data_IF_078710257234
#
_entry.id   IF_078710257234
#
_cell.length_a   1.000
_cell.length_b   1.000
_cell.length_c   1.000
_cell.angle_alpha   90.00
_cell.angle_beta   90.00
_cell.angle_gamma   90.00
#
_symmetry.space_group_name_H-M   'P 1'
#
loop_
_entity.id
_entity.type
_entity.pdbx_description
1 polymer ?
#
# COMPACT_ATOMS: atom_id res chain seq x y z
N UNK A 1 19.86 -12.79 3.44
CA UNK A 1 20.34 -11.27 3.33
C UNK A 1 18.74 -10.48 3.75
N UNK A 2 18.80 -9.74 4.59
CA UNK A 2 17.53 -9.02 4.44
C UNK A 2 16.92 -7.44 3.78
N UNK A 3 16.37 -6.91 2.92
CA UNK A 3 16.30 -6.09 2.00
C UNK A 3 15.36 -5.30 3.03
N UNK A 4 15.59 -3.84 2.97
CA UNK A 4 14.50 -3.19 2.97
C UNK A 4 14.38 -2.23 1.97
N UNK A 5 12.63 -2.42 1.67
CA UNK A 5 11.90 -0.91 0.95
C UNK A 5 11.66 -0.40 1.81
N UNK A 6 12.32 0.79 1.84
CA UNK A 6 11.65 2.24 2.07
C UNK A 6 11.09 2.61 1.02
N UNK A 7 9.68 3.05 1.23
CA UNK A 7 8.72 3.80 0.80
C UNK A 7 9.16 5.03 1.22
N UNK A 8 9.82 6.11 1.31
CA UNK A 8 10.21 6.91 1.81
C UNK A 8 10.24 8.25 0.10
N UNK A 9 9.39 9.14 0.32
CA UNK A 9 8.91 9.61 -0.79
C UNK A 9 10.58 10.33 -0.76
N UNK A 10 11.48 9.94 -1.37
CA UNK A 10 12.64 10.86 -1.51
C UNK A 10 13.14 10.73 -3.43
N UNK A 11 12.42 10.07 -4.12
CA UNK A 11 12.33 10.57 -5.31
C UNK A 11 11.66 11.78 -5.97
N UNK A 12 11.07 12.18 -4.86
CA UNK A 12 9.79 13.18 -5.25
C UNK A 12 10.36 14.16 -4.29
N UNK A 13 11.20 14.73 -3.97
CA UNK A 13 11.71 15.47 -3.25
C UNK A 13 11.96 16.54 -3.62
N UNK A 14 11.78 16.48 -5.29
CA UNK A 14 11.83 17.78 -5.94
C UNK A 14 10.52 18.44 -6.63
N UNK A 15 9.66 17.90 -6.02
CA UNK A 15 8.17 18.20 -6.56
C UNK A 15 6.79 17.84 -5.96
N UNK A 16 6.79 17.33 -4.80
CA UNK A 16 5.43 17.67 -4.05
C UNK A 16 5.81 17.99 -2.42
N UNK A 17 5.91 19.33 -2.29
CA UNK A 17 5.64 20.15 -0.91
C UNK A 17 4.30 20.12 -0.51
N UNK A 18 3.25 19.51 -0.63
CA UNK A 18 2.42 19.63 -0.43
C UNK A 18 1.21 17.45 -0.05
N UNK A 19 2.64 17.08 -0.33
CA UNK A 19 1.76 16.00 0.47
C UNK A 19 1.34 14.96 2.16
N UNK A 20 0.69 14.34 2.03
CA UNK A 20 0.15 13.50 3.25
C UNK A 20 1.07 13.01 4.42
N UNK A 21 2.32 13.16 4.32
CA UNK A 21 3.14 13.14 5.44
C UNK A 21 3.05 11.49 5.50
N UNK A 22 2.49 10.24 5.24
CA UNK A 22 2.09 9.23 5.36
C UNK A 22 3.49 8.29 4.74
N UNK A 23 4.06 7.37 6.34
CA UNK A 23 5.39 6.52 5.85
C UNK A 23 4.16 5.50 5.78
N UNK A 24 5.30 4.43 4.64
CA UNK A 24 4.80 2.70 4.54
C UNK A 24 6.11 2.33 4.27
N UNK A 25 6.13 1.54 4.82
CA UNK A 25 7.65 0.46 5.08
C UNK A 25 7.42 -1.06 4.71
N UNK A 26 8.28 -1.76 4.10
CA UNK A 26 8.29 -2.95 3.84
C UNK A 26 9.91 -3.67 4.01
N UNK A 27 9.60 -4.67 4.60
CA UNK A 27 10.62 -5.35 4.87
C UNK A 27 10.94 -6.99 4.23
N UNK A 28 11.80 -7.14 3.29
CA UNK A 28 11.88 -8.60 2.98
C UNK A 28 13.03 -9.30 3.56
N UNK A 29 12.48 -10.35 4.79
CA UNK A 29 13.52 -11.08 5.40
C UNK A 29 13.16 -12.39 4.71
N UNK A 30 14.67 -13.45 4.88
CA UNK A 30 14.80 -14.54 4.31
C UNK A 30 13.32 -15.70 4.35
N UNK A 31 12.72 -15.19 5.50
CA UNK A 31 11.87 -16.31 6.08
C UNK A 31 10.10 -15.74 6.05
N UNK A 32 10.48 -14.35 5.26
CA UNK A 32 9.02 -13.61 5.42
C UNK A 32 9.49 -12.16 5.39
N UNK A 33 7.90 -11.31 5.63
CA UNK A 33 7.79 -9.39 4.81
C UNK A 33 7.34 -9.38 6.65
N UNK A 34 8.03 -8.78 6.66
CA UNK A 34 7.76 -6.99 7.77
C UNK A 34 6.82 -5.89 7.02
N UNK A 35 5.95 -5.46 7.50
CA UNK A 35 5.06 -4.57 6.68
C UNK A 35 4.93 -3.54 7.96
N UNK A 36 5.33 -2.23 7.70
CA UNK A 36 4.07 -1.22 8.79
C UNK A 36 4.45 -0.02 8.10
N UNK A 37 3.56 1.32 8.92
CA UNK A 37 2.76 2.35 8.13
C UNK A 37 2.18 3.05 9.37
N UNK A 38 2.50 4.44 9.07
CA UNK A 38 1.81 5.17 10.31
C UNK A 38 0.29 5.52 10.53
N UNK A 39 -0.18 5.03 11.26
CA UNK A 39 -1.70 4.94 10.84
C UNK A 39 -2.78 6.49 11.56
N UNK A 40 -1.66 7.79 11.59
CA UNK A 40 -2.19 9.10 11.71
C UNK A 40 -3.03 9.37 10.41
N UNK A 41 -4.35 9.95 10.54
CA UNK A 41 -4.93 10.27 9.16
C UNK A 41 -4.90 12.07 9.72
N UNK A 42 -4.31 12.75 8.87
CA UNK A 42 -4.44 14.28 8.62
C UNK A 42 -5.13 14.42 7.78
N UNK A 43 -5.64 15.97 8.68
CA UNK A 43 -6.30 16.40 7.31
C UNK A 43 -5.58 17.41 6.34
N UNK A 44 -5.33 17.36 4.64
CA UNK A 44 -4.67 18.34 4.35
C UNK A 44 -5.08 19.72 4.15
N UNK A 45 -6.11 19.98 4.49
CA UNK A 45 -6.07 21.91 4.62
C UNK A 45 -5.87 22.20 5.72
N UNK A 46 -6.08 21.74 7.05
CA UNK A 46 -5.37 21.88 8.74
C UNK A 46 -4.68 21.96 9.09
N UNK A 47 -3.99 20.37 8.87
CA UNK A 47 -2.73 19.83 8.86
C UNK A 47 -3.16 19.09 10.22
N UNK A 48 -4.31 19.05 10.77
CA UNK A 48 -4.94 18.68 12.02
C UNK A 48 -5.08 17.04 12.03
N UNK A 49 -3.90 16.49 13.15
CA UNK A 49 -4.21 14.94 13.19
C UNK A 49 -6.20 14.65 13.39
N UNK A 50 -6.85 13.69 12.63
CA UNK A 50 -8.11 13.58 12.66
C UNK A 50 -8.55 12.85 13.65
N UNK A 51 -7.91 11.48 12.87
CA UNK A 51 -8.32 10.29 13.74
C UNK A 51 -6.77 9.35 13.27
N UNK A 52 -7.02 8.11 14.08
CA UNK A 52 -5.76 7.12 13.45
C UNK A 52 -6.80 5.69 12.92
N UNK A 53 -5.52 5.51 12.19
CA UNK A 53 -6.57 4.28 11.26
C UNK A 53 -5.15 3.21 10.97
N UNK A 54 -5.53 1.49 11.05
CA UNK A 54 -4.86 0.51 10.55
C UNK A 54 -4.51 0.69 9.30
N UNK A 55 -3.36 1.44 8.64
CA UNK A 55 -3.21 0.90 6.75
C UNK A 55 -2.75 -0.11 6.54
N UNK A 56 -2.92 -1.10 7.02
CA UNK A 56 -2.29 -2.20 6.87
C UNK A 56 -3.90 -3.24 6.17
N UNK A 57 -3.82 -4.21 5.08
CA UNK A 57 -4.81 -4.83 5.17
C UNK A 57 -4.58 -6.43 4.71
N UNK A 58 -5.21 -7.56 5.53
CA UNK A 58 -5.13 -8.53 4.70
C UNK A 58 -6.23 -8.48 3.85
N UNK A 59 -5.65 -8.77 2.33
CA UNK A 59 -6.20 -9.28 1.04
C UNK A 59 -6.93 -10.23 0.98
N UNK A 60 -5.75 -11.71 1.51
CA UNK A 60 -6.05 -13.06 1.51
C UNK A 60 -4.88 -14.35 2.77
N UNK A 61 -5.43 -14.85 3.43
CA UNK A 61 -5.07 -15.59 4.02
C UNK A 61 -4.16 -16.73 4.28
N UNK A 62 -4.48 -17.61 2.92
CA UNK A 62 -4.14 -19.26 2.75
C UNK A 62 -3.25 -18.81 1.36
N UNK A 63 -2.81 -17.63 1.14
CA UNK A 63 -1.50 -16.98 0.37
C UNK A 63 -1.54 -15.67 0.78
N UNK A 64 -0.84 -15.54 1.73
CA UNK A 64 -0.60 -14.59 2.44
C UNK A 64 -0.44 -13.03 1.15
N UNK A 65 -1.42 -12.49 1.23
CA UNK A 65 -0.95 -11.15 0.55
C UNK A 65 -1.75 -9.98 1.35
N UNK A 66 -1.26 -8.91 2.05
CA UNK A 66 -0.83 -7.77 2.66
C UNK A 66 -0.72 -6.57 1.68
N UNK A 67 -1.62 -5.28 2.19
CA UNK A 67 -1.94 -4.25 1.19
C UNK A 67 -1.68 -3.45 1.75
N UNK A 68 -1.32 -2.31 1.65
CA UNK A 68 -1.21 -0.66 2.49
C UNK A 68 -1.29 0.20 1.66
N UNK A 69 -1.82 1.43 2.28
CA UNK A 69 -2.10 2.51 1.19
C UNK A 69 -1.48 4.35 1.97
N UNK A 70 -1.49 4.83 1.49
CA UNK A 70 -1.02 6.49 1.48
C UNK A 70 -2.15 7.34 0.90
N UNK A 71 -2.33 8.61 1.13
CA UNK A 71 -2.70 9.69 0.84
C UNK A 71 -4.15 9.50 0.88
N UNK A 72 -4.97 9.34 -0.05
CA UNK A 72 -6.75 9.42 -0.14
C UNK A 72 -6.91 8.23 1.06
N UNK A 73 -7.16 8.39 1.80
CA UNK A 73 -7.67 7.51 3.33
C UNK A 73 -9.10 6.96 2.25
N UNK A 74 -10.23 8.02 1.76
CA UNK A 74 -11.50 7.09 1.61
C UNK A 74 -11.15 6.30 0.25
N UNK A 75 -10.46 6.48 -0.90
CA UNK A 75 -10.79 6.01 -2.18
C UNK A 75 -8.99 5.01 -1.76
N UNK A 76 -8.37 4.81 -0.74
CA UNK A 76 -7.20 3.67 -0.72
C UNK A 76 -8.28 2.52 0.23
N UNK A 77 -9.16 2.93 1.06
CA UNK A 77 -10.29 2.25 1.82
C UNK A 77 -10.64 1.00 0.75
N UNK A 78 -11.49 1.80 -0.37
CA UNK A 78 -12.35 1.47 -1.53
C UNK A 78 -11.39 0.58 -2.04
N UNK A 79 -10.26 0.90 -2.80
CA UNK A 79 -8.78 0.27 -3.31
C UNK A 79 -8.97 -1.44 -2.18
N UNK A 80 -8.44 -0.73 -0.91
CA UNK A 80 -8.06 -2.12 -0.66
C UNK A 80 -9.47 -3.28 -0.54
N UNK A 81 -10.84 -2.94 -0.88
CA UNK A 81 -11.81 -3.55 -0.68
C UNK A 81 -11.91 -4.18 -1.89
N UNK A 82 -11.62 -3.35 -3.32
CA UNK A 82 -11.17 -3.85 -4.38
C UNK A 82 -10.53 -5.33 -4.47
N UNK A 83 -9.16 -5.18 -3.96
CA UNK A 83 -8.17 -5.70 -4.16
C UNK A 83 -8.68 -6.89 -3.52
N UNK A 84 -9.33 -6.86 -2.16
CA UNK A 84 -9.71 -7.58 -1.39
C UNK A 84 -10.91 -9.06 -2.06
N UNK A 85 -11.69 -8.23 -3.14
CA UNK A 85 -12.81 -9.33 -3.46
C UNK A 85 -12.08 -9.72 -4.75
N UNK A 86 -11.09 -9.05 -5.57
CA UNK A 86 -10.74 -9.90 -6.97
C UNK A 86 -9.43 -10.56 -6.34
N UNK A 87 -9.22 -10.45 -5.01
CA UNK A 87 -8.43 -11.81 -4.82
C UNK A 87 -8.14 -13.33 -4.94
N UNK A 88 -9.53 -13.66 -4.99
CA UNK A 88 -10.13 -14.97 -4.53
C UNK A 88 -9.17 -16.07 -5.67
N UNK A 89 -8.75 -15.74 -7.08
CA UNK A 89 -8.79 -16.81 -8.22
C UNK A 89 -7.26 -16.50 -8.83
N UNK A 90 -6.12 -15.07 -8.10
CA UNK A 90 -5.68 -14.46 -8.78
C UNK A 90 -4.04 -14.61 -8.02
N UNK A 91 -3.12 -14.68 -8.66
CA UNK A 91 -1.91 -14.94 -8.54
C UNK A 91 -1.02 -13.55 -8.00
N UNK A 92 -0.50 -13.13 -7.40
CA UNK A 92 0.11 -11.94 -6.74
C UNK A 92 0.25 -10.87 -8.08
N UNK A 93 1.14 -11.27 -9.24
CA UNK A 93 1.41 -10.42 -10.42
C UNK A 93 -0.10 -10.17 -10.98
N UNK A 94 -0.70 -10.62 -11.06
CA UNK A 94 -1.87 -10.73 -11.74
C UNK A 94 -2.51 -9.74 -10.89
N UNK A 95 -2.86 -9.62 -9.62
CA UNK A 95 -3.51 -9.26 -8.88
C UNK A 95 -3.09 -7.61 -9.05
N UNK A 96 -1.61 -7.16 -8.61
CA UNK A 96 -1.00 -6.19 -8.99
C UNK A 96 -1.47 -5.27 -10.30
N UNK A 97 -1.20 -6.19 -11.31
CA UNK A 97 -1.29 -5.36 -12.59
C UNK A 97 -2.99 -5.16 -12.69
N UNK A 98 -4.16 -5.93 -12.39
CA UNK A 98 -5.22 -5.67 -12.22
C UNK A 98 -5.48 -4.11 -11.25
N UNK A 99 -4.58 -4.66 -10.27
CA UNK A 99 -4.83 -3.19 -9.24
C UNK A 99 -4.15 -2.45 -9.25
N UNK A 100 -3.11 -1.80 -10.74
CA UNK A 100 -2.63 -1.22 -11.17
C UNK A 100 -3.11 -0.10 -12.38
N UNK A 101 -4.01 -1.06 -12.84
CA UNK A 101 -5.17 -0.41 -13.57
C UNK A 101 -6.16 0.03 -13.42
N UNK A 102 -6.75 -0.14 -11.92
CA UNK A 102 -8.07 -0.33 -11.64
C UNK A 102 -7.64 1.13 -10.80
N UNK A 103 -5.84 0.84 -10.19
CA UNK A 103 -5.72 2.60 -9.32
C UNK A 103 -5.77 3.66 -10.49
N UNK A 104 -5.16 3.23 -11.98
CA UNK A 104 -5.20 4.94 -12.61
C UNK A 104 -6.82 5.19 -12.88
N UNK A 105 -7.69 4.26 -13.13
CA UNK A 105 -9.18 4.79 -13.28
C UNK A 105 -9.32 5.80 -12.48
N UNK A 106 -9.03 5.16 -10.71
CA UNK A 106 -9.84 6.37 -9.64
C UNK A 106 -8.39 7.24 -9.51
N UNK A 107 -7.24 7.08 -9.85
CA UNK A 107 -6.28 8.08 -9.93
C UNK A 107 -6.12 9.61 -10.63
N UNK A 108 -7.30 9.09 -12.12
CA UNK A 108 -7.77 10.70 -12.48
C UNK A 108 -9.11 11.42 -11.64
N UNK A 109 -9.15 10.95 -10.42
CA UNK A 109 -10.12 11.47 -9.27
C UNK A 109 -9.15 11.74 -7.94
N UNK A 110 -8.46 10.89 -7.47
CA UNK A 110 -7.66 10.69 -6.42
C UNK A 110 -6.24 10.61 -6.72
N UNK A 111 -5.55 10.96 -5.50
CA UNK A 111 -4.25 10.49 -5.51
C UNK A 111 -3.88 9.01 -4.49
N UNK A 112 -3.64 7.71 -4.76
CA UNK A 112 -3.45 6.72 -4.25
C UNK A 112 -2.58 6.02 -4.28
N UNK A 113 -1.38 5.98 -3.36
CA UNK A 113 -0.44 5.30 -3.55
C UNK A 113 -0.88 3.68 -2.46
N UNK A 114 -0.47 2.51 -3.47
CA UNK A 114 -0.45 1.46 -2.26
C UNK A 114 0.47 0.45 -2.74
N UNK A 115 1.06 -0.21 -1.41
CA UNK A 115 2.11 -1.55 -1.35
C UNK A 115 1.31 -2.73 -1.29
N UNK A 116 1.82 -3.54 -1.64
CA UNK A 116 1.17 -5.10 -1.93
C UNK A 116 2.33 -6.15 -1.80
N UNK A 117 2.13 -7.05 -0.65
CA UNK A 117 3.47 -7.40 -0.20
C UNK A 117 2.74 -9.19 -0.21
N UNK A 118 3.68 -10.27 -0.63
CA UNK A 118 3.14 -11.61 -0.49
C UNK A 118 4.59 -13.06 -0.50
N UNK A 119 4.14 -13.53 0.46
CA UNK A 119 5.23 -14.53 0.01
C UNK A 119 4.41 -16.16 -0.42
N UNK A 120 5.24 -16.23 -1.62
CA UNK A 120 4.82 -17.45 -2.72
C UNK A 120 5.78 -17.75 -2.94
N UNK A 121 5.60 -19.08 -2.55
CA UNK A 121 6.53 -20.48 -2.57
C UNK A 121 7.97 -20.50 -1.71
N UNK A 122 7.43 -19.55 -0.65
CA UNK A 122 8.86 -19.09 0.25
C UNK A 122 9.53 -17.82 -0.20
N UNK A 123 9.56 -17.10 -1.27
CA UNK A 123 10.07 -16.28 -2.14
C UNK A 123 8.98 -14.63 -1.62
N UNK A 124 10.08 -13.50 -1.11
CA UNK A 124 9.21 -12.68 -0.89
C UNK A 124 9.00 -11.70 -2.01
N UNK A 125 7.44 -10.90 -2.09
CA UNK A 125 7.14 -9.92 -2.91
C UNK A 125 6.65 -9.04 -2.42
N UNK A 126 7.43 -7.59 -2.77
CA UNK A 126 6.52 -6.30 -2.62
C UNK A 126 6.34 -5.22 -3.60
N UNK A 127 5.38 -5.03 -3.70
CA UNK A 127 5.01 -4.23 -5.29
C UNK A 127 4.65 -3.39 -5.00
N UNK A 128 4.90 -1.98 -5.95
CA UNK A 128 4.14 -0.67 -6.26
C UNK A 128 3.48 -0.12 -6.96
#
# INVERSE_FOLDING_TARGET
MAKIVLIMDEKLGEKLAEETDTVLVAMLLPSGIVTGGDARITSVTDYIIKHYECKLFEIRKNSLILASWSHSSPAGKYFMIYLKTNTRNQIIHQLVEDGTLHSKEIDQKFDVQCFVCSVVNGSQYAIL
#
